data_IF_221230309259
#
_entry.id   IF_221230309259
#
_cell.length_a   1.000
_cell.length_b   1.000
_cell.length_c   1.000
_cell.angle_alpha   90.00
_cell.angle_beta   90.00
_cell.angle_gamma   90.00
#
_symmetry.space_group_name_H-M   'P 1'
#
loop_
_entity.id
_entity.type
_entity.pdbx_description
1 polymer ?
#
# COMPACT_ATOMS: atom_id res chain seq x y z
N UNK A 1 -4.79 -18.20 -1.28
CA UNK A 1 -4.33 -16.74 -0.58
C UNK A 1 -4.98 -15.73 -1.21
N UNK A 2 -5.85 -14.55 -0.29
CA UNK A 2 -6.77 -14.14 -0.85
C UNK A 2 -6.40 -12.87 -1.68
N UNK A 3 -7.26 -12.16 -3.04
CA UNK A 3 -6.68 -11.69 -3.62
C UNK A 3 -7.25 -10.21 -3.14
N UNK A 4 -6.91 -9.49 -1.84
CA UNK A 4 -6.64 -8.40 -0.96
C UNK A 4 -5.19 -7.64 -0.61
N UNK A 5 -5.14 -6.08 -0.73
CA UNK A 5 -4.22 -5.97 -0.05
C UNK A 5 -4.52 -4.79 1.17
N UNK A 6 -3.81 -5.04 2.07
CA UNK A 6 -3.84 -4.11 3.24
C UNK A 6 -2.46 -3.21 3.25
N UNK A 7 -2.92 -1.42 3.77
CA UNK A 7 -1.96 -0.66 3.25
C UNK A 7 -2.60 0.37 4.91
N UNK A 8 -0.80 0.08 5.60
CA UNK A 8 -0.65 0.85 6.80
C UNK A 8 -0.12 1.99 6.41
N UNK A 9 -0.98 2.89 6.88
CA UNK A 9 0.06 4.82 6.54
C UNK A 9 -0.01 5.26 7.56
N UNK A 10 1.34 5.71 7.92
CA UNK A 10 2.18 6.45 9.71
C UNK A 10 1.31 7.42 9.66
N UNK A 11 0.57 7.85 10.89
CA UNK A 11 0.37 9.12 11.43
C UNK A 11 1.68 10.79 11.11
N UNK A 12 2.52 10.03 11.16
CA UNK A 12 3.65 10.44 11.16
C UNK A 12 5.01 9.84 9.75
N UNK A 13 4.32 10.06 8.79
CA UNK A 13 5.13 9.90 7.42
C UNK A 13 6.39 11.02 7.15
N UNK A 14 6.30 12.17 7.70
CA UNK A 14 7.79 12.82 7.51
C UNK A 14 8.98 12.25 8.26
N UNK A 15 8.62 11.58 9.12
CA UNK A 15 9.79 10.71 9.78
C UNK A 15 10.71 9.67 8.86
N UNK A 16 9.57 9.20 8.02
CA UNK A 16 10.05 7.60 7.65
C UNK A 16 10.61 8.19 5.85
N UNK A 17 10.68 9.55 5.22
CA UNK A 17 10.60 9.76 4.16
C UNK A 17 12.28 9.80 3.97
N UNK A 18 12.86 9.19 2.88
CA UNK A 18 14.24 8.82 2.54
C UNK A 18 14.80 8.02 3.30
N UNK A 19 14.13 7.14 4.06
CA UNK A 19 14.51 6.28 5.00
C UNK A 19 13.99 4.67 4.32
N UNK A 20 13.63 4.43 3.88
CA UNK A 20 13.05 3.27 3.33
C UNK A 20 13.80 1.62 3.95
N UNK A 21 15.14 2.12 3.25
CA UNK A 21 16.26 1.16 3.65
C UNK A 21 16.21 0.91 5.60
N UNK A 22 16.34 1.92 5.91
CA UNK A 22 15.93 1.77 7.92
C UNK A 22 15.31 1.13 7.94
N UNK A 23 13.86 1.39 7.15
CA UNK A 23 12.64 0.67 7.97
C UNK A 23 12.50 -0.74 7.61
N UNK A 24 12.81 -0.96 6.23
CA UNK A 24 13.15 -2.52 6.06
C UNK A 24 13.76 -3.30 7.21
N UNK A 25 14.51 -2.68 7.34
CA UNK A 25 15.69 -3.35 8.58
C UNK A 25 15.12 -3.42 9.61
N UNK A 26 14.51 -2.50 10.28
CA UNK A 26 13.77 -2.76 11.54
C UNK A 26 12.84 -4.05 11.02
N UNK A 27 11.74 -4.06 10.15
CA UNK A 27 10.69 -5.50 9.85
C UNK A 27 11.48 -6.64 10.02
N UNK A 28 12.51 -6.39 9.25
CA UNK A 28 14.10 -7.83 9.02
C UNK A 28 13.98 -7.88 10.49
N UNK A 29 13.96 -7.03 11.49
CA UNK A 29 15.02 -7.68 12.35
C UNK A 29 13.78 -8.12 13.48
N UNK A 30 12.46 -8.05 13.31
CA UNK A 30 11.34 -8.21 13.86
C UNK A 30 11.03 -9.95 13.16
N UNK A 31 12.13 -10.17 11.81
CA UNK A 31 11.72 -11.93 11.03
C UNK A 31 10.41 -11.43 10.69
N UNK A 32 9.45 -10.90 10.47
CA UNK A 32 8.28 -10.75 9.80
C UNK A 32 8.15 -11.52 8.66
N UNK A 33 9.15 -11.62 7.49
CA UNK A 33 9.26 -11.58 6.31
C UNK A 33 9.68 -13.28 6.64
N UNK A 34 9.68 -14.08 7.60
CA UNK A 34 10.33 -15.37 7.48
C UNK A 34 8.75 -16.11 7.31
N UNK A 35 8.00 -15.25 7.67
CA UNK A 35 6.60 -16.66 7.08
C UNK A 35 6.12 -16.51 5.57
N UNK A 36 7.13 -15.50 4.54
CA UNK A 36 6.67 -15.62 3.41
C UNK A 36 7.50 -16.58 2.33
N UNK A 37 6.23 -16.79 1.70
CA UNK A 37 6.83 -17.52 0.58
C UNK A 37 7.54 -17.33 -0.75
N UNK A 38 8.41 -15.80 -0.59
CA UNK A 38 9.12 -14.79 -1.12
C UNK A 38 10.28 -15.43 -1.86
N UNK A 39 10.52 -15.91 -2.67
CA UNK A 39 11.83 -15.69 -3.19
C UNK A 39 13.65 -15.23 -3.18
N UNK A 40 13.14 -13.83 -3.14
CA UNK A 40 14.33 -12.68 -2.61
C UNK A 40 14.39 -12.92 -1.03
N UNK A 41 13.32 -13.15 -0.33
CA UNK A 41 13.18 -13.26 1.38
C UNK A 41 14.30 -14.47 1.45
N UNK A 42 13.80 -15.64 0.85
CA UNK A 42 14.71 -16.73 0.80
C UNK A 42 15.56 -16.82 0.62
N UNK A 43 16.19 -16.04 -0.48
CA UNK A 43 17.41 -15.87 -0.96
C UNK A 43 18.59 -15.21 0.20
N UNK A 44 17.58 -14.10 0.91
CA UNK A 44 18.43 -13.22 1.60
C UNK A 44 18.61 -13.95 3.05
N UNK A 45 17.51 -14.74 3.50
CA UNK A 45 17.77 -16.05 4.57
C UNK A 45 19.26 -17.22 4.43
N UNK A 46 18.74 -17.49 2.92
CA UNK A 46 20.51 -18.46 2.63
C UNK A 46 21.61 -17.70 3.36
N UNK A 47 21.25 -16.22 2.26
CA UNK A 47 22.72 -15.73 2.91
C UNK A 47 23.16 -15.13 4.26
N UNK A 48 22.30 -15.30 5.40
CA UNK A 48 22.33 -14.95 6.50
C UNK A 48 23.01 -16.38 6.86
N UNK A 49 22.39 -17.63 6.51
CA UNK A 49 22.73 -18.67 7.21
C UNK A 49 24.18 -19.00 6.69
N UNK A 50 24.50 -18.65 5.53
CA UNK A 50 25.57 -19.07 4.93
C UNK A 50 26.96 -18.04 5.92
N UNK A 51 26.65 -17.22 6.42
CA UNK A 51 27.59 -16.11 6.96
C UNK A 51 27.60 -16.18 8.33
N UNK A 52 26.47 -17.49 8.94
CA UNK A 52 26.38 -17.78 10.45
C UNK A 52 26.11 -16.99 11.31
N UNK A 53 25.17 -15.81 10.58
CA UNK A 53 24.49 -15.36 11.09
C UNK A 53 23.02 -15.99 11.67
N UNK A 54 22.48 -15.78 13.35
CA UNK A 54 21.17 -15.67 13.40
C UNK A 54 19.93 -15.22 12.87
N UNK A 55 19.22 -15.63 12.63
CA UNK A 55 17.59 -15.45 12.51
C UNK A 55 17.07 -14.70 13.17
N UNK A 56 16.52 -14.09 13.26
CA UNK A 56 15.53 -12.86 13.78
C UNK A 56 14.30 -14.00 14.05
N UNK A 57 13.93 -14.01 15.42
CA UNK A 57 12.97 -14.95 16.20
C UNK A 57 11.08 -14.27 15.73
N UNK A 58 10.65 -15.35 14.88
CA UNK A 58 9.49 -14.21 14.86
C UNK A 58 7.94 -14.64 15.28
N UNK A 59 7.08 -14.32 15.91
CA UNK A 59 6.17 -15.07 16.74
C UNK A 59 5.02 -14.18 16.13
N UNK A 60 4.16 -14.01 14.67
CA UNK A 60 2.89 -13.73 13.98
C UNK A 60 2.24 -14.49 13.80
N UNK A 61 0.77 -14.63 13.74
CA UNK A 61 -0.24 -15.55 12.93
C UNK A 61 -0.55 -14.99 11.77
N UNK A 62 0.15 -13.65 11.09
CA UNK A 62 -0.61 -12.94 9.65
C UNK A 62 -0.39 -13.68 8.92
N UNK A 63 -0.30 -14.35 7.68
CA UNK A 63 0.24 -14.52 6.74
C UNK A 63 -0.49 -14.11 5.68
N UNK A 64 0.54 -13.45 4.35
CA UNK A 64 0.38 -12.69 3.67
C UNK A 64 1.62 -13.25 2.50
N UNK A 65 1.20 -12.90 1.19
CA UNK A 65 1.79 -13.11 0.36
C UNK A 65 3.46 -12.11 -0.53
N UNK A 66 3.63 -10.96 -0.43
CA UNK A 66 4.24 -10.02 -0.60
C UNK A 66 4.02 -9.04 0.53
N UNK A 67 4.98 -8.08 0.79
CA UNK A 67 5.30 -7.16 1.76
C UNK A 67 5.82 -6.08 1.37
N UNK A 68 5.61 -4.83 0.88
CA UNK A 68 6.54 -3.41 0.71
C UNK A 68 6.38 -2.51 1.21
N UNK A 69 7.44 -1.51 1.13
CA UNK A 69 7.49 -0.08 1.64
C UNK A 69 7.63 0.83 0.51
N UNK A 70 6.68 1.95 0.41
CA UNK A 70 6.43 2.94 -0.62
C UNK A 70 6.81 4.22 0.14
N UNK A 71 8.34 4.77 -0.27
CA UNK A 71 8.26 6.07 -0.41
C UNK A 71 8.42 6.59 -1.45
N UNK A 72 7.87 7.61 -1.65
CA UNK A 72 7.36 8.43 -3.28
C UNK A 72 7.58 9.77 -2.60
N UNK A 73 8.17 10.47 -3.98
CA UNK A 73 8.45 12.08 -4.16
C UNK A 73 7.55 12.63 -3.91
N UNK A 74 6.38 12.32 -4.48
CA UNK A 74 4.45 12.65 -4.59
C UNK A 74 3.68 11.90 -3.82
N UNK A 75 2.87 12.47 -3.60
CA UNK A 75 1.68 11.64 -3.05
C UNK A 75 0.64 10.73 -3.66
N UNK A 76 0.88 9.57 -3.57
CA UNK A 76 0.15 8.18 -3.74
C UNK A 76 -1.35 8.08 -3.63
N UNK A 77 -2.38 7.58 -4.19
CA UNK A 77 -3.43 7.09 -3.92
C UNK A 77 -3.19 5.75 -3.36
N UNK A 78 -3.79 5.34 -1.52
CA UNK A 78 -4.00 4.51 -1.26
C UNK A 78 -5.65 4.20 -0.66
N UNK A 79 -5.87 3.17 -0.84
CA UNK A 79 -5.04 2.32 -1.72
C UNK A 79 -5.11 2.33 -3.57
N UNK A 80 -3.46 1.79 -3.84
CA UNK A 80 -3.35 1.77 -4.99
C UNK A 80 -4.37 1.42 -6.20
N UNK A 81 -4.87 -0.11 -5.98
CA UNK A 81 -5.68 -0.19 -6.75
C UNK A 81 -7.05 0.54 -6.88
N UNK A 82 -7.34 1.53 -7.55
CA UNK A 82 -8.48 2.09 -7.80
C UNK A 82 -9.53 0.86 -8.05
N UNK A 83 -9.67 0.31 -8.27
CA UNK A 83 -11.29 -0.41 -8.84
C UNK A 83 -11.38 -0.90 -7.57
N UNK A 84 -13.17 -1.04 -7.59
CA UNK A 84 -13.91 -1.04 -6.33
C UNK A 84 -13.81 0.26 -5.17
N UNK A 85 -12.65 1.37 -5.60
CA UNK A 85 -12.74 2.52 -4.57
C UNK A 85 -14.53 3.40 -4.86
N UNK A 86 -15.30 3.13 -6.38
CA UNK A 86 -16.30 3.69 -6.44
C UNK A 86 -16.56 5.62 -6.77
N UNK A 87 -14.88 6.17 -7.50
CA UNK A 87 -14.76 7.13 -7.90
C UNK A 87 -15.75 7.92 -8.54
N UNK A 88 -16.19 9.09 -7.86
CA UNK A 88 -17.09 9.61 -8.41
C UNK A 88 -16.74 11.28 -8.52
N UNK A 89 -17.29 11.70 -9.62
CA UNK A 89 -17.13 13.12 -10.15
C UNK A 89 -17.62 13.92 -9.17
N UNK A 90 -16.74 15.08 -7.98
CA UNK A 90 -17.27 15.93 -7.16
C UNK A 90 -18.49 16.97 -7.72
N UNK A 91 -18.70 17.17 -8.75
CA UNK A 91 -19.50 17.89 -10.13
C UNK A 91 -21.00 17.43 -10.18
N UNK A 92 -21.09 16.13 -10.37
CA UNK A 92 -21.94 15.73 -10.95
C UNK A 92 -22.07 13.98 -10.26
N UNK A 93 -21.89 13.64 -9.31
CA UNK A 93 -21.70 12.23 -8.81
C UNK A 93 -21.86 11.17 -9.85
N UNK A 94 -21.48 10.96 -10.83
CA UNK A 94 -21.06 10.56 -12.22
C UNK A 94 -20.05 9.83 -11.85
N UNK A 95 -20.05 8.45 -12.21
CA UNK A 95 -19.17 7.34 -11.77
C UNK A 95 -18.16 7.66 -12.83
N UNK A 96 -16.50 7.82 -12.26
CA UNK A 96 -15.24 8.59 -12.97
C UNK A 96 -14.06 7.62 -12.67
N UNK A 97 -14.04 5.94 -11.75
CA UNK A 97 -13.08 5.34 -12.01
C UNK A 97 -12.34 4.87 -13.11
N UNK A 98 -12.90 4.19 -14.28
CA UNK A 98 -11.61 3.95 -15.79
C UNK A 98 -11.42 5.41 -15.80
N UNK A 99 -11.37 6.73 -15.77
CA UNK A 99 -11.07 7.83 -16.16
C UNK A 99 -9.87 8.21 -15.06
N UNK A 100 -10.08 7.86 -13.87
CA UNK A 100 -9.51 7.98 -12.77
C UNK A 100 -7.76 7.31 -12.94
N UNK A 101 -8.00 5.75 -13.65
CA UNK A 101 -7.11 4.57 -13.38
C UNK A 101 -6.37 4.43 -14.82
N UNK A 102 -6.85 5.49 -16.12
CA UNK A 102 -6.26 5.74 -16.97
C UNK A 102 -5.37 6.99 -16.50
N UNK A 103 -5.58 7.79 -15.87
CA UNK A 103 -4.38 8.89 -15.35
C UNK A 103 -3.41 8.53 -14.56
N UNK A 104 -3.70 7.52 -13.49
CA UNK A 104 -2.96 6.80 -12.60
C UNK A 104 -2.16 5.92 -13.05
N UNK A 105 -2.78 5.07 -14.56
CA UNK A 105 -1.51 4.57 -15.20
C UNK A 105 -0.69 4.98 -15.70
N UNK A 106 -0.88 6.00 -16.72
CA UNK A 106 -0.08 6.92 -17.29
C UNK A 106 0.91 7.37 -16.06
N UNK A 107 0.62 7.24 -15.12
CA UNK A 107 1.78 7.92 -14.04
C UNK A 107 3.09 6.72 -14.07
N UNK A 108 2.28 5.53 -13.40
CA UNK A 108 3.54 4.52 -13.57
C UNK A 108 4.25 4.41 -14.97
N UNK A 109 3.97 4.58 -15.85
CA UNK A 109 4.66 4.46 -17.05
C UNK A 109 5.46 5.84 -17.69
N UNK A 110 4.48 7.42 -17.09
CA UNK A 110 5.17 8.55 -17.11
C UNK A 110 5.28 9.54 -16.38
N UNK A 111 6.16 9.84 -15.55
CA UNK A 111 6.44 10.70 -14.02
C UNK A 111 5.68 11.70 -14.51
N UNK A 112 5.61 12.17 -15.44
CA UNK A 112 4.70 13.41 -15.87
C UNK A 112 3.72 13.96 -14.81
N UNK A 113 3.48 15.46 -14.62
CA UNK A 113 2.21 15.58 -13.48
C UNK A 113 0.98 15.33 -14.09
N UNK A 114 0.48 14.50 -12.72
CA UNK A 114 -1.14 14.05 -12.93
C UNK A 114 -1.98 14.77 -13.64
N UNK A 115 -1.92 14.85 -15.09
CA UNK A 115 -3.17 15.24 -15.49
C UNK A 115 -4.32 15.08 -14.85
N UNK A 116 -5.56 16.59 -14.99
CA UNK A 116 -6.75 16.16 -14.26
C UNK A 116 -7.42 15.36 -14.83
N UNK A 117 -8.53 14.69 -14.41
CA UNK A 117 -9.22 13.81 -14.40
C UNK A 117 -10.78 14.53 -15.39
N UNK A 118 -11.21 14.55 -16.57
CA UNK A 118 -12.47 15.22 -16.85
C UNK A 118 -13.65 14.10 -17.13
N UNK A 119 -14.47 14.36 -16.26
CA UNK A 119 -15.14 13.82 -16.20
C UNK A 119 -16.39 13.73 -17.02
N UNK A 120 -16.48 12.62 -18.04
CA UNK A 120 -17.50 12.27 -19.04
C UNK A 120 -19.05 12.39 -18.87
N UNK A 121 -19.69 12.54 -17.74
CA UNK A 121 -21.25 13.02 -17.51
C UNK A 121 -21.15 14.49 -17.63
N UNK A 122 -20.18 15.68 -16.86
CA UNK A 122 -20.69 17.29 -16.53
C UNK A 122 -19.14 17.71 -17.80
N UNK A 123 -18.46 17.06 -18.18
CA UNK A 123 -17.37 17.47 -19.11
C UNK A 123 -15.85 18.22 -17.98
N UNK A 124 -16.39 18.48 -16.55
CA UNK A 124 -15.41 19.05 -15.75
C UNK A 124 -14.55 18.43 -15.95
N UNK A 125 -13.65 19.40 -15.14
CA UNK A 125 -11.91 18.28 -14.77
C UNK A 125 -12.09 18.76 -13.26
N UNK A 126 -11.02 17.75 -12.92
CA UNK A 126 -10.75 17.65 -11.36
C UNK A 126 -9.56 16.75 -10.95
N UNK A 127 -8.67 17.08 -10.16
CA UNK A 127 -7.51 17.12 -9.58
C UNK A 127 -8.35 15.55 -8.76
N UNK A 128 -6.85 14.45 -8.97
CA UNK A 128 -7.83 13.53 -8.44
C UNK A 128 -7.85 13.31 -6.89
N UNK A 129 -6.82 14.14 -6.10
CA UNK A 129 -7.54 14.09 -4.83
C UNK A 129 -8.66 14.91 -4.34
N UNK A 130 -9.40 15.32 -5.24
CA UNK A 130 -11.22 15.84 -5.28
C UNK A 130 -12.04 14.88 -5.65
N UNK A 131 -11.42 13.81 -5.92
CA UNK A 131 -12.51 12.74 -6.44
C UNK A 131 -13.14 12.34 -5.16
N UNK A 132 -14.48 12.21 -4.87
CA UNK A 132 -15.68 11.59 -3.96
C UNK A 132 -15.14 9.84 -4.42
N UNK A 133 -15.13 9.04 -2.89
CA UNK A 133 -15.14 8.08 -2.81
C UNK A 133 -16.31 6.92 -2.07
N UNK A 134 -16.45 5.95 -2.24
CA UNK A 134 -17.87 4.79 -1.55
C UNK A 134 -16.78 4.18 -0.74
N UNK A 135 -15.68 4.16 -0.37
CA UNK A 135 -14.56 3.94 0.38
C UNK A 135 -13.61 4.48 0.94
N UNK A 136 -13.32 3.90 2.41
CA UNK A 136 -11.96 5.10 2.40
C UNK A 136 -10.98 5.39 2.04
N UNK A 137 -10.41 5.84 1.43
CA UNK A 137 -9.36 6.35 0.50
C UNK A 137 -8.20 7.77 1.09
N UNK A 138 -7.29 7.65 0.75
CA UNK A 138 -6.57 8.65 1.21
C UNK A 138 -5.16 8.96 0.16
N UNK A 139 -4.47 9.88 0.19
CA UNK A 139 -3.03 9.87 0.00
C UNK A 139 -1.91 10.01 0.94
N UNK A 140 -0.86 9.32 -0.01
CA UNK A 140 0.54 8.81 0.99
C UNK A 140 1.89 9.17 -0.05
N UNK A 141 2.70 10.08 0.57
CA UNK A 141 3.71 9.12 -0.05
C UNK A 141 4.70 8.48 0.76
N UNK A 142 4.57 7.78 2.29
CA UNK A 142 5.03 6.95 2.89
C UNK A 142 3.99 5.93 3.32
N UNK A 143 4.13 4.53 2.64
CA UNK A 143 3.23 3.56 3.36
C UNK A 143 3.87 2.22 3.36
N UNK A 144 3.77 1.54 4.23
CA UNK A 144 3.61 0.02 4.18
C UNK A 144 2.16 -1.23 3.42
N UNK A 145 2.73 -1.85 2.48
CA UNK A 145 1.26 -2.60 1.78
C UNK A 145 1.52 -4.18 1.88
N UNK A 146 1.39 -4.64 2.38
CA UNK A 146 1.08 -6.04 2.35
C UNK A 146 -0.23 -7.13 1.21
N UNK A 147 -0.01 -7.44 0.34
CA UNK A 147 -0.63 -8.45 -0.45
C UNK A 147 -1.03 -9.93 -0.02
N UNK A 148 -1.81 -10.38 -1.01
CA UNK A 148 -2.67 -12.16 -0.45
C UNK A 148 -2.52 -12.20 0.46
N UNK A 149 -3.66 -11.08 1.40
CA UNK A 149 -4.31 -11.16 2.34
C UNK A 149 -5.44 -12.26 2.49
N UNK A 150 -5.55 -12.96 3.97
CA UNK A 150 -7.20 -13.42 4.02
C UNK A 150 -8.57 -11.98 3.66
N UNK A 151 -9.32 -12.26 2.65
CA UNK A 151 -10.36 -11.37 2.91
C UNK A 151 -10.78 -10.65 3.98
N UNK A 152 -11.05 -11.69 4.83
CA UNK A 152 -11.69 -12.00 5.92
C UNK A 152 -10.78 -11.47 7.50
N UNK A 153 -9.27 -10.87 6.90
CA UNK A 153 -8.60 -10.22 7.93
C UNK A 153 -8.56 -9.15 7.35
N UNK A 154 -8.97 -8.07 8.38
CA UNK A 154 -9.13 -6.41 8.63
C UNK A 154 -7.49 -5.69 8.98
N UNK A 155 -6.76 -6.30 9.26
CA UNK A 155 -5.67 -6.22 9.52
C UNK A 155 -5.01 -5.53 10.91
N UNK A 156 -6.02 -5.84 11.90
CA UNK A 156 -6.10 -5.57 13.31
C UNK A 156 -5.11 -6.38 14.19
N UNK A 157 -4.59 -7.55 13.46
CA UNK A 157 -4.16 -8.68 14.26
C UNK A 157 -2.78 -8.18 14.09
N UNK A 158 -2.20 -7.67 13.12
CA UNK A 158 -0.58 -7.27 12.16
C UNK A 158 -0.28 -6.11 12.69
N UNK A 159 -1.66 -5.36 12.80
CA UNK A 159 -1.29 -3.55 13.18
C UNK A 159 -0.35 -3.33 14.34
N UNK A 160 -0.08 -4.22 15.22
CA UNK A 160 0.53 -4.07 16.61
C UNK A 160 2.36 -4.22 16.02
N UNK A 161 2.19 -5.24 14.99
CA UNK A 161 3.77 -5.47 14.53
C UNK A 161 4.29 -4.07 14.01
N UNK A 162 3.42 -3.75 12.76
CA UNK A 162 3.48 -2.60 11.94
C UNK A 162 3.80 -1.17 12.49
N UNK A 163 2.97 -0.91 14.31
CA UNK A 163 3.03 0.15 14.94
C UNK A 163 4.52 0.61 15.99
N UNK A 164 5.10 -1.10 15.71
CA UNK A 164 6.38 -0.77 16.63
C UNK A 164 7.64 -0.07 15.59
N UNK A 165 7.47 -0.38 14.67
CA UNK A 165 8.35 0.23 13.06
C UNK A 165 7.83 1.63 13.17
N UNK A 166 6.37 1.55 12.67
CA UNK A 166 6.01 2.69 12.06
C UNK A 166 5.52 3.68 13.19
N UNK A 167 4.83 3.27 14.30
CA UNK A 167 4.09 4.23 14.95
C UNK A 167 2.56 4.10 14.52
N UNK A 168 1.88 5.01 15.07
CA UNK A 168 0.62 4.80 14.87
C UNK A 168 0.07 4.90 13.18
N UNK A 169 -1.02 3.86 12.89
CA UNK A 169 -1.03 3.74 11.68
C UNK A 169 -2.48 4.05 11.13
N UNK A 170 -3.31 4.37 10.44
CA UNK A 170 -4.22 3.94 9.71
C UNK A 170 -4.28 2.90 8.46
N UNK A 171 -5.48 2.36 8.43
CA UNK A 171 -5.34 0.75 7.63
C UNK A 171 -6.11 1.20 6.80
N UNK A 172 -5.63 0.95 4.93
CA UNK A 172 -6.72 0.75 4.04
C UNK A 172 -6.61 -0.29 3.46
N UNK A 173 -7.68 -0.75 3.07
CA UNK A 173 -7.31 -1.85 2.09
C UNK A 173 -8.44 -1.98 0.82
N UNK A 174 -7.70 -2.69 -0.65
CA UNK A 174 -8.38 -3.37 -1.58
C UNK A 174 -9.55 -4.04 -1.32
N UNK A 175 -10.26 -3.94 -2.38
CA UNK A 175 -11.39 -5.11 -2.39
C UNK A 175 -11.27 -5.79 -3.95
N UNK A 176 -11.08 -7.29 -3.43
CA UNK A 176 -10.87 -7.97 -4.37
C UNK A 176 -12.39 -8.30 -5.94
N UNK A 177 -11.64 -7.27 -6.87
CA UNK A 177 -12.87 -7.29 -7.84
C UNK A 177 -12.91 -9.06 -8.80
N UNK A 178 -13.87 -9.35 -7.83
CA UNK A 178 -14.25 -11.23 -8.85
C UNK A 178 -14.49 -10.80 -9.90
#
# INVERSE_FOLDING_TARGET
MGECSLYYVPENQGRFVGRENDVADEFWALGVFLATEDEAIFERVREYENDGKALPECEHDFEFGDMGLTDDEEELPVPQELDGLGLTCPHCDADITEQAYDVYDDIDDNPAPVRPIRCIGCGKNSPFKRLKSKLPFTFSRFFLWVSDTNPDDDGTGFLPTVEKVLGPCTIYRSIATD
#
